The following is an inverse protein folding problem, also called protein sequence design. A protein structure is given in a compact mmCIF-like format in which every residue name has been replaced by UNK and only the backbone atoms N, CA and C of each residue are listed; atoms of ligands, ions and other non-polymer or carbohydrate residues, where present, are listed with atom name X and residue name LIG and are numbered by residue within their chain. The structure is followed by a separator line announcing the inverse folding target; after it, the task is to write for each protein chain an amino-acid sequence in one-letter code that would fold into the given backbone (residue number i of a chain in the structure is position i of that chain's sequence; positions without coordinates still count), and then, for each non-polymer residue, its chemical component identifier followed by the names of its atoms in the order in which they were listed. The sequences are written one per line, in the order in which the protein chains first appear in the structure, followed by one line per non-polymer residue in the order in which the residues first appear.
data_IF_682283779333
#
_entry.id   IF_682283779333
#
_cell.length_a   1.000
_cell.length_b   1.000
_cell.length_c   1.000
_cell.angle_alpha   90.00
_cell.angle_beta   90.00
_cell.angle_gamma   90.00
#
_symmetry.space_group_name_H-M   'P 1'
#
loop_
_entity.id
_entity.type
_entity.pdbx_description
1 polymer ?
#
# COMPACT_ATOMS: atom_id res chain seq x y z
N UNK A 1 6.09 -14.92 2.84
CA UNK A 1 5.35 -15.74 1.24
C UNK A 1 6.05 -14.19 0.24
N UNK A 2 7.24 -14.84 -0.54
CA UNK A 2 7.94 -13.84 -1.63
C UNK A 2 6.77 -13.30 -2.36
N UNK A 3 6.01 -12.28 -2.17
CA UNK A 3 4.87 -11.77 -3.11
C UNK A 3 4.15 -12.20 -3.89
N UNK A 4 3.79 -13.89 -3.33
CA UNK A 4 3.20 -14.11 -4.15
C UNK A 4 1.59 -13.69 -3.75
N UNK A 5 0.88 -13.58 -4.43
CA UNK A 5 -1.13 -13.66 -4.87
C UNK A 5 -1.30 -14.66 -3.15
N UNK A 6 -2.25 -13.60 -2.34
CA UNK A 6 -3.16 -14.32 -1.45
C UNK A 6 -4.86 -14.06 -1.94
N UNK A 7 -5.28 -15.37 -2.95
CA UNK A 7 -6.60 -14.99 -3.50
C UNK A 7 -7.68 -15.56 -1.89
N UNK A 8 -8.59 -15.13 -1.94
CA UNK A 8 -9.84 -15.05 -0.89
C UNK A 8 -10.44 -14.33 -0.47
N UNK A 9 -11.27 -14.47 0.30
CA UNK A 9 -12.57 -13.72 0.73
C UNK A 9 -11.77 -12.48 1.98
N UNK A 10 -12.39 -10.86 1.70
CA UNK A 10 -11.81 -9.99 2.53
C UNK A 10 -12.97 -9.63 3.53
N UNK A 11 -12.23 -10.38 4.67
CA UNK A 11 -13.09 -10.87 5.77
C UNK A 11 -13.74 -8.83 6.57
N UNK A 12 -12.22 -8.08 6.12
CA UNK A 12 -12.66 -6.90 7.00
C UNK A 12 -11.96 -5.80 5.95
N UNK A 13 -12.79 -4.63 6.06
CA UNK A 13 -12.09 -3.73 5.04
C UNK A 13 -12.34 -2.09 5.82
N UNK A 14 -11.36 -1.91 5.92
CA UNK A 14 -11.44 -0.40 6.23
C UNK A 14 -10.77 0.79 5.51
N UNK A 15 -10.75 1.66 4.70
CA UNK A 15 -10.34 2.53 3.56
C UNK A 15 -9.60 3.53 4.34
N UNK A 16 -8.73 3.90 4.38
CA UNK A 16 -8.17 5.50 4.68
C UNK A 16 -8.60 6.77 4.17
N UNK A 17 -9.23 7.89 4.47
CA UNK A 17 -9.79 9.21 3.82
C UNK A 17 -8.89 10.13 4.27
N UNK A 18 -9.97 11.29 3.93
CA UNK A 18 -9.39 13.05 4.37
C UNK A 18 -9.00 13.49 3.29
N UNK A 19 -8.39 14.90 3.67
CA UNK A 19 -7.96 16.23 2.69
C UNK A 19 -6.83 15.46 2.10
N UNK A 20 -6.91 15.13 0.91
CA UNK A 20 -5.68 14.86 -0.28
C UNK A 20 -5.33 13.41 -0.36
N UNK A 21 -6.30 12.51 0.37
CA UNK A 21 -6.53 11.09 0.12
C UNK A 21 -7.18 10.96 -1.01
N UNK A 22 -7.05 9.66 -1.61
CA UNK A 22 -7.93 8.89 -2.86
C UNK A 22 -7.49 7.66 -2.76
N UNK A 23 -8.61 6.66 -2.91
CA UNK A 23 -8.34 5.23 -3.27
C UNK A 23 -9.65 4.87 -4.13
N UNK A 24 -8.62 4.21 -5.15
CA UNK A 24 -9.52 3.54 -6.52
C UNK A 24 -9.66 2.12 -5.77
N UNK A 25 -10.87 1.66 -5.96
CA UNK A 25 -11.31 0.13 -5.87
C UNK A 25 -11.80 -0.34 -6.02
N UNK A 26 -12.19 -1.68 -6.39
CA UNK A 26 -13.49 -2.58 -6.99
C UNK A 26 -13.62 -3.68 -5.79
N UNK A 27 -12.84 -3.48 -4.75
CA UNK A 27 -13.36 -4.43 -3.71
C UNK A 27 -13.88 -3.55 -2.84
N UNK A 28 -15.11 -4.67 -2.15
CA UNK A 28 -15.90 -4.41 -1.11
C UNK A 28 -15.34 -5.72 0.65
N UNK A 29 -15.84 -5.15 1.37
CA UNK A 29 -16.06 -6.23 2.54
C UNK A 29 -16.93 -7.09 2.19
N UNK A 30 -16.37 -8.97 2.11
CA UNK A 30 -16.81 -10.05 1.33
C UNK A 30 -16.53 -10.48 0.42
N UNK A 31 -15.76 -9.49 -0.60
CA UNK A 31 -15.66 -9.74 -1.93
C UNK A 31 -14.94 -10.60 -2.07
N UNK A 32 -15.11 -11.86 -2.97
CA UNK A 32 -13.85 -12.69 -2.91
C UNK A 32 -12.64 -12.61 -4.24
N UNK A 33 -11.42 -12.50 -3.87
CA UNK A 33 -10.70 -12.30 -4.99
C UNK A 33 -10.11 -13.58 -5.30
N UNK A 34 -10.25 -13.62 -6.76
CA UNK A 34 -10.34 -14.84 -7.63
C UNK A 34 -8.56 -15.31 -7.55
N UNK A 35 -8.09 -16.07 -8.30
CA UNK A 35 -6.57 -16.45 -8.82
C UNK A 35 -6.35 -15.65 -10.20
N UNK A 36 -7.38 -15.81 -10.98
CA UNK A 36 -7.44 -15.60 -12.41
C UNK A 36 -7.12 -14.30 -12.64
N UNK A 37 -6.69 -13.42 -12.18
CA UNK A 37 -7.01 -11.99 -12.69
C UNK A 37 -5.54 -11.16 -11.70
N UNK A 38 -5.09 -10.42 -11.86
CA UNK A 38 -3.83 -9.43 -11.08
C UNK A 38 -4.57 -9.23 -9.72
N UNK A 39 -3.72 -9.51 -8.64
CA UNK A 39 -3.98 -9.47 -7.13
C UNK A 39 -3.99 -8.07 -6.83
N UNK A 40 -4.37 -7.04 -7.63
CA UNK A 40 -4.59 -5.61 -6.93
C UNK A 40 -5.98 -5.12 -6.49
N UNK A 41 -6.05 -4.80 -5.00
CA UNK A 41 -6.55 -5.12 -4.44
C UNK A 41 -6.82 -3.19 -4.07
N UNK A 42 -6.26 -2.05 -4.46
CA UNK A 42 -6.35 -0.80 -4.43
C UNK A 42 -5.52 0.25 -5.09
N UNK A 43 -5.76 1.47 -5.22
CA UNK A 43 -4.72 2.15 -5.52
C UNK A 43 -4.94 3.33 -4.70
N UNK A 44 -3.96 3.56 -4.02
CA UNK A 44 -3.72 4.06 -2.72
C UNK A 44 -3.29 5.67 -3.26
N UNK A 45 -3.46 6.78 -3.57
CA UNK A 45 -3.05 8.16 -3.78
C UNK A 45 -3.17 9.22 -2.84
N UNK A 46 -2.16 9.86 -2.68
CA UNK A 46 -1.83 10.90 -1.58
C UNK A 46 -1.49 12.64 -2.61
N UNK A 47 -2.20 13.29 -2.30
CA UNK A 47 -1.43 15.04 -2.24
C UNK A 47 -1.14 15.85 -0.94
N UNK A 48 0.02 16.06 -1.59
CA UNK A 48 0.33 17.56 -0.37
C UNK A 48 0.85 18.66 -1.07
N UNK A 49 0.88 19.48 -0.21
CA UNK A 49 1.72 20.86 -1.05
C UNK A 49 3.12 20.63 -0.93
N UNK A 50 3.89 19.72 -0.79
CA UNK A 50 5.29 19.44 -0.75
C UNK A 50 5.16 17.73 -0.91
N UNK A 51 6.41 16.94 -1.24
CA UNK A 51 6.97 15.71 -1.18
C UNK A 51 6.87 15.25 0.48
N UNK A 52 7.27 16.34 1.41
CA UNK A 52 7.33 15.73 3.17
C UNK A 52 6.08 15.75 3.48
N UNK A 53 5.13 16.35 3.04
CA UNK A 53 3.60 16.70 3.57
C UNK A 53 2.45 15.39 2.49
N UNK A 54 3.25 15.31 1.62
CA UNK A 54 2.59 13.80 0.99
C UNK A 54 3.12 13.04 1.40
N UNK A 55 4.09 12.04 1.44
CA UNK A 55 4.66 11.14 2.36
C UNK A 55 4.00 10.73 3.73
N UNK A 56 3.81 12.26 4.55
CA UNK A 56 3.25 12.05 6.24
C UNK A 56 1.76 11.65 5.58
N UNK A 57 1.07 11.86 5.12
CA UNK A 57 -0.04 12.04 4.22
C UNK A 57 -0.45 9.88 4.08
N UNK A 58 0.69 9.60 3.31
CA UNK A 58 0.80 8.69 2.62
C UNK A 58 1.37 7.23 4.20
N UNK A 59 1.69 7.57 4.60
CA UNK A 59 2.34 7.51 6.45
C UNK A 59 1.43 6.96 6.69
N UNK A 60 0.26 7.68 7.05
CA UNK A 60 -1.04 7.61 8.26
C UNK A 60 -2.06 6.99 7.42
N UNK A 61 -2.17 7.14 5.82
CA UNK A 61 -3.49 6.11 5.31
C UNK A 61 -3.35 4.80 5.22
N UNK A 62 -1.59 4.76 5.20
CA UNK A 62 -1.51 3.14 4.88
C UNK A 62 -1.13 2.41 6.37
N UNK A 63 -1.04 3.30 7.56
CA UNK A 63 -1.09 2.60 8.80
C UNK A 63 -2.69 2.84 9.23
N UNK A 64 -3.25 3.51 8.43
CA UNK A 64 -5.50 3.30 8.44
C UNK A 64 -5.79 1.94 7.82
N UNK A 65 -5.31 1.97 6.47
CA UNK A 65 -5.54 0.58 5.81
C UNK A 65 -5.71 -0.86 6.38
N UNK A 66 -7.02 -1.12 6.11
CA UNK A 66 -6.92 -2.80 6.69
C UNK A 66 -7.72 -3.08 5.49
N UNK A 67 -6.97 -4.31 5.18
CA UNK A 67 -7.54 -5.40 4.83
C UNK A 67 -7.19 -7.06 5.48
N UNK A 68 -8.43 -7.54 6.21
CA UNK A 68 -8.26 -8.76 5.95
C UNK A 68 -8.70 -9.86 5.67
N UNK A 69 -8.35 -10.93 5.66
CA UNK A 69 -8.67 -12.57 5.12
C UNK A 69 -7.51 -12.93 4.06
N UNK A 70 -6.72 -11.98 3.53
CA UNK A 70 -6.07 -12.36 2.81
C UNK A 70 -4.85 -11.26 2.94
N UNK A 71 -3.08 -11.97 2.65
CA UNK A 71 -2.35 -11.32 2.62
C UNK A 71 -2.35 -9.56 1.52
N UNK A 72 -1.31 -9.01 2.02
CA UNK A 72 -1.45 -7.68 1.28
C UNK A 72 0.02 -7.25 1.41
N UNK A 73 0.84 -6.19 0.69
CA UNK A 73 1.96 -5.42 0.79
C UNK A 73 1.51 -4.67 1.60
N UNK A 74 0.92 -4.02 2.04
CA UNK A 74 0.47 -2.76 2.70
C UNK A 74 2.10 -2.14 3.85
N UNK A 75 2.42 -3.71 4.45
CA UNK A 75 3.89 -3.16 5.16
C UNK A 75 4.62 -2.96 4.29
N UNK A 76 5.00 -3.94 3.57
CA UNK A 76 6.10 -3.70 2.53
C UNK A 76 6.31 -2.31 2.59
N UNK A 77 4.91 -0.94 1.72
CA UNK A 77 4.91 -0.04 1.06
C UNK A 77 5.31 0.99 2.22
N UNK A 78 4.62 0.66 3.56
CA UNK A 78 5.14 1.62 4.90
C UNK A 78 6.55 1.35 5.18
N UNK A 79 7.46 -0.26 5.13
CA UNK A 79 8.91 0.46 5.33
C UNK A 79 9.45 1.34 4.20
N UNK A 80 8.68 1.03 3.20
CA UNK A 80 9.26 1.60 2.14
C UNK A 80 9.63 2.98 2.48
N UNK A 81 8.66 3.41 2.39
CA UNK A 81 7.97 5.08 2.70
C UNK A 81 8.74 5.46 3.69
N UNK A 82 9.10 5.00 5.17
CA UNK A 82 9.47 5.55 6.08
C UNK A 82 11.90 5.27 6.10
N UNK A 83 11.87 4.83 4.60
CA UNK A 83 13.71 4.90 4.56
C UNK A 83 13.89 6.29 3.95
N UNK A 84 14.97 6.78 4.34
CA UNK A 84 15.99 8.17 4.06
C UNK A 84 16.26 7.89 2.78
N UNK A 85 16.17 7.25 2.14
CA UNK A 85 16.57 7.41 0.71
C UNK A 85 15.09 7.55 -0.47
N UNK A 86 13.82 6.46 0.74
CA UNK A 86 12.31 7.21 -0.30
C UNK A 86 12.20 8.95 0.53
N UNK A 87 12.64 9.26 1.60
CA UNK A 87 12.29 10.36 2.13
C UNK A 87 13.22 11.63 0.78
N UNK A 88 14.60 11.69 0.86
CA UNK A 88 15.41 12.74 0.23
C UNK A 88 15.42 11.88 -1.50
N UNK A 89 14.85 11.11 -1.75
CA UNK A 89 14.51 10.55 -3.38
C UNK A 89 15.56 10.04 -3.84
N UNK A 90 16.24 9.57 -3.28
CA UNK A 90 17.65 8.99 -3.41
C UNK A 90 17.91 7.73 -3.64
N UNK A 91 16.88 7.06 -5.11
CA UNK A 91 17.03 5.86 -5.00
C UNK A 91 16.95 5.52 -6.49
N UNK A 92 17.25 4.80 -7.56
CA UNK A 92 17.24 4.03 -8.60
C UNK A 92 16.40 2.64 -8.60
N UNK A 93 16.16 1.95 -9.90
CA UNK A 93 15.42 0.97 -10.59
C UNK A 93 16.29 0.15 -9.71
N UNK A 94 17.40 -0.40 -9.35
CA UNK A 94 18.09 -1.36 -8.41
C UNK A 94 18.16 -1.01 -6.85
N UNK A 95 17.36 -0.16 -6.44
CA UNK A 95 17.12 0.27 -4.93
C UNK A 95 17.07 -0.95 -4.08
N UNK A 96 15.56 -1.61 -4.51
CA UNK A 96 14.97 -2.57 -4.03
C UNK A 96 16.24 -3.87 -3.95
N UNK A 97 17.26 -4.42 -4.99
CA UNK A 97 17.68 -5.19 -5.21
C UNK A 97 19.13 -5.33 -3.92
N UNK A 98 18.98 -4.03 -3.64
CA UNK A 98 20.28 -3.50 -2.70
C UNK A 98 19.81 -3.88 -1.27
N UNK A 99 18.64 -3.22 -1.13
CA UNK A 99 18.29 -3.07 0.09
C UNK A 99 17.01 -4.16 0.61
N UNK A 100 17.58 -5.21 2.03
CA UNK A 100 16.24 -5.36 2.66
C UNK A 100 15.51 -4.83 3.48
N UNK A 101 13.98 -5.13 2.82
CA UNK A 101 13.40 -4.17 3.74
C UNK A 101 12.27 -5.33 4.42
N UNK A 102 12.20 -6.76 4.02
CA UNK A 102 11.78 -8.41 4.06
C UNK A 102 12.95 -9.23 4.10
#
# INVERSE_FOLDING_TARGET
MNFMPSPGVIDSLFIPGGPGVRVDTAVYQGYEITPYYDSMIAKLIVHGKDREEAIAKMKWALAEFIVDGVSTNIDFHLKLIRTEAFEKGDYDNGYLNRVKLI
#
